data_IF_641391037785
#
_entry.id   IF_641391037785
#
_cell.length_a   1.000
_cell.length_b   1.000
_cell.length_c   1.000
_cell.angle_alpha   90.00
_cell.angle_beta   90.00
_cell.angle_gamma   90.00
#
_symmetry.space_group_name_H-M   'P 1'
#
loop_
_entity.id
_entity.type
_entity.pdbx_description
1 polymer ?
#
# COMPACT_ATOMS: atom_id res chain seq x y z
N UNK A 1 -16.11 -18.96 -0.52
CA UNK A 1 -15.02 -18.21 -1.18
C UNK A 1 -14.33 -18.78 0.21
N UNK A 2 -12.84 -18.52 -0.38
CA UNK A 2 -11.64 -19.26 0.63
C UNK A 2 -10.71 -18.60 0.31
N UNK A 3 -10.55 -17.25 0.84
CA UNK A 3 -9.98 -16.06 1.23
C UNK A 3 -9.92 -16.02 2.95
N UNK A 4 -8.14 -16.33 3.11
CA UNK A 4 -7.37 -15.97 4.72
C UNK A 4 -7.94 -14.86 5.14
N UNK A 5 -7.58 -13.91 4.69
CA UNK A 5 -7.70 -12.58 5.23
C UNK A 5 -7.32 -11.53 4.27
N UNK A 6 -7.44 -10.44 4.04
CA UNK A 6 -7.11 -8.86 3.81
C UNK A 6 -5.66 -8.70 3.79
N UNK A 7 -4.82 -8.05 3.02
CA UNK A 7 -3.11 -7.57 3.42
C UNK A 7 -3.53 -6.88 4.35
N UNK A 8 -3.86 -5.58 4.52
CA UNK A 8 -4.30 -4.72 5.97
C UNK A 8 -3.95 -5.79 7.20
N UNK A 9 -4.75 -6.48 6.66
CA UNK A 9 -4.99 -7.14 8.39
C UNK A 9 -3.35 -8.16 8.81
N UNK A 10 -2.92 -8.76 7.83
CA UNK A 10 -1.45 -9.70 7.47
C UNK A 10 -0.41 -8.18 8.25
N UNK A 11 -0.54 -7.00 7.44
CA UNK A 11 0.21 -6.19 7.48
C UNK A 11 -0.23 -5.55 9.31
N UNK A 12 -1.42 -5.96 10.09
CA UNK A 12 -1.54 -5.21 11.63
C UNK A 12 -1.24 -6.46 12.07
N UNK A 13 -0.71 -7.86 11.84
CA UNK A 13 -0.75 -8.84 12.59
C UNK A 13 -2.37 -9.27 12.96
N UNK A 14 -3.24 -8.97 12.71
CA UNK A 14 -4.54 -9.62 12.64
C UNK A 14 -4.81 -11.03 12.15
N UNK A 15 -3.79 -10.86 10.90
CA UNK A 15 -4.15 -12.44 9.94
C UNK A 15 -2.46 -12.62 10.03
N UNK A 16 -2.28 -14.11 9.91
CA UNK A 16 -0.68 -14.56 9.88
C UNK A 16 -0.69 -14.59 8.54
N UNK A 17 0.35 -13.94 8.05
CA UNK A 17 1.00 -14.18 6.72
C UNK A 17 1.66 -15.95 6.38
N UNK A 18 2.89 -16.09 5.56
CA UNK A 18 3.28 -17.39 5.44
C UNK A 18 3.37 -17.38 6.77
N UNK A 19 3.53 -18.51 7.17
CA UNK A 19 3.87 -19.60 8.47
C UNK A 19 4.42 -21.25 8.23
N UNK A 20 4.71 -21.36 7.19
CA UNK A 20 5.35 -22.80 6.61
C UNK A 20 6.20 -22.82 5.22
N UNK A 21 7.29 -23.13 5.17
CA UNK A 21 7.92 -23.28 3.20
C UNK A 21 6.96 -23.88 2.75
N UNK A 22 6.26 -24.96 2.93
CA UNK A 22 5.37 -25.67 1.83
C UNK A 22 4.44 -24.78 1.63
N UNK A 23 4.12 -23.86 2.04
CA UNK A 23 2.72 -23.43 1.64
C UNK A 23 2.46 -22.41 0.55
N UNK A 24 1.69 -22.80 -0.30
CA UNK A 24 1.51 -21.65 -1.49
C UNK A 24 0.43 -20.93 -1.25
N UNK A 25 0.82 -19.06 -1.14
CA UNK A 25 0.38 -18.38 -1.19
C UNK A 25 -0.34 -17.27 -2.08
N UNK A 26 -1.16 -16.98 -2.19
CA UNK A 26 -1.50 -16.20 -3.25
C UNK A 26 -1.91 -14.77 -3.10
N UNK A 27 -1.47 -13.58 -3.49
CA UNK A 27 -2.11 -12.56 -3.29
C UNK A 27 -2.50 -11.88 -4.72
N UNK A 28 -4.20 -11.61 -4.31
CA UNK A 28 -4.93 -10.94 -5.22
C UNK A 28 -4.97 -9.28 -5.32
N UNK A 29 -5.14 -8.18 -5.91
CA UNK A 29 -5.46 -6.91 -5.97
C UNK A 29 -6.10 -6.50 -6.62
N UNK A 30 -7.23 -5.71 -7.20
CA UNK A 30 -7.53 -4.50 -7.95
C UNK A 30 -7.23 -3.75 -7.74
N UNK A 31 -6.13 -3.23 -6.74
CA UNK A 31 -5.75 -2.07 -6.81
C UNK A 31 -6.84 -1.12 -5.57
N UNK A 32 -6.45 -0.30 -4.45
CA UNK A 32 -7.20 0.63 -4.36
C UNK A 32 -6.60 2.27 -3.77
N UNK A 33 -7.89 2.75 -4.56
CA UNK A 33 -7.36 4.51 -4.26
C UNK A 33 -6.61 5.26 -3.54
N UNK A 34 -7.01 4.37 -2.13
CA UNK A 34 -6.10 5.26 -0.82
C UNK A 34 -4.49 4.81 -0.74
N UNK A 35 -3.98 3.68 -1.46
CA UNK A 35 -2.41 3.61 -1.86
C UNK A 35 -2.07 4.81 -2.62
N UNK A 36 -2.99 5.16 -3.69
CA UNK A 36 -2.59 6.22 -4.28
C UNK A 36 -2.56 7.40 -3.80
N UNK A 37 -3.86 7.82 -3.16
CA UNK A 37 -3.62 9.20 -2.12
C UNK A 37 -2.86 9.53 -0.99
N UNK A 38 -2.24 7.94 -0.45
CA UNK A 38 -1.51 8.25 0.15
C UNK A 38 0.17 8.44 -0.43
N UNK A 39 0.41 7.59 -1.40
CA UNK A 39 1.85 7.53 -2.03
C UNK A 39 1.90 9.12 -2.68
N UNK A 40 1.08 10.07 -3.03
CA UNK A 40 0.87 11.15 -3.72
C UNK A 40 1.14 12.03 -2.43
N UNK A 41 0.62 12.01 -1.48
CA UNK A 41 1.25 13.00 0.03
C UNK A 41 2.25 12.60 0.13
N UNK A 42 2.91 11.64 0.35
CA UNK A 42 4.27 11.46 0.80
C UNK A 42 5.06 11.93 -0.63
N UNK A 43 4.75 11.61 -1.47
CA UNK A 43 6.00 12.47 -2.76
C UNK A 43 5.76 13.70 -2.84
N UNK A 44 4.82 14.44 -2.61
CA UNK A 44 4.05 15.75 -2.69
C UNK A 44 5.39 16.33 -1.40
N UNK A 45 5.04 15.93 0.01
CA UNK A 45 5.80 16.46 0.83
C UNK A 45 7.11 16.42 0.59
N UNK A 46 8.16 15.04 0.06
CA UNK A 46 9.18 14.92 -0.36
C UNK A 46 10.03 16.26 -1.22
N UNK A 47 9.15 16.45 -2.12
CA UNK A 47 9.12 17.33 -3.18
C UNK A 47 9.15 18.94 -2.78
N UNK A 48 8.54 19.16 -1.50
CA UNK A 48 8.63 20.37 -0.78
C UNK A 48 9.65 20.59 -0.24
N UNK A 49 10.04 19.49 0.61
CA UNK A 49 11.43 19.20 1.48
C UNK A 49 12.40 19.81 0.80
N UNK A 50 12.68 19.07 -0.81
CA UNK A 50 13.70 19.23 -2.09
C UNK A 50 13.56 20.39 -2.65
N UNK A 51 12.59 21.57 -2.33
CA UNK A 51 12.11 22.81 -3.38
C UNK A 51 12.27 22.31 -5.15
N UNK A 52 11.68 20.81 -4.82
CA UNK A 52 11.20 20.72 -6.27
C UNK A 52 9.74 20.86 -6.73
N UNK A 53 10.09 20.77 -7.68
CA UNK A 53 8.22 20.77 -8.65
C UNK A 53 7.81 22.76 -9.08
N UNK A 54 6.85 22.63 -9.91
CA UNK A 54 6.63 24.24 -10.35
C UNK A 54 4.89 24.64 -9.65
N UNK A 55 5.17 25.60 -9.49
CA UNK A 55 3.63 26.44 -8.85
C UNK A 55 2.95 26.72 -10.28
N UNK A 56 1.65 26.61 -10.61
CA UNK A 56 0.62 26.76 -11.58
C UNK A 56 -0.62 27.39 -10.38
N UNK A 57 -0.71 28.21 -11.71
CA UNK A 57 -2.10 29.30 -11.12
C UNK A 57 -3.22 28.52 -11.85
N UNK A 58 -4.10 28.50 -10.94
CA UNK A 58 -6.05 27.76 -11.57
C UNK A 58 -6.61 28.71 -12.47
#
# INVERSE_FOLDING_TARGET
ENVAGEVGQVISGQVAGRTDDNEITLFKSVGLALQDAVTAKQIYLAALAQGLGTEVVL
#
